data_IF_544367127310
#
_entry.id   IF_544367127310
#
_cell.length_a   1.000
_cell.length_b   1.000
_cell.length_c   1.000
_cell.angle_alpha   90.00
_cell.angle_beta   90.00
_cell.angle_gamma   90.00
#
_symmetry.space_group_name_H-M   'P 1'
#
loop_
_entity.id
_entity.type
_entity.pdbx_description
1 polymer ?
#
# COMPACT_ATOMS: atom_id res chain seq x y z
N UNK A 1 -2.77 47.30 58.46
CA UNK A 1 -2.11 47.17 57.20
C UNK A 1 -1.38 45.82 57.16
N UNK A 2 -2.49 45.30 56.08
CA UNK A 2 -1.98 43.91 56.24
C UNK A 2 -2.25 43.76 54.24
N UNK A 3 -1.03 43.50 53.60
CA UNK A 3 -1.00 43.31 52.51
C UNK A 3 -0.72 41.97 52.07
N UNK A 4 -2.03 41.20 51.39
CA UNK A 4 -1.83 40.28 50.90
C UNK A 4 -1.37 39.92 49.43
N UNK A 5 -0.67 39.12 49.59
CA UNK A 5 0.23 38.46 48.03
C UNK A 5 -0.73 37.66 47.22
N UNK A 6 -0.61 37.91 46.34
CA UNK A 6 -1.81 36.98 45.84
C UNK A 6 -0.42 36.29 44.62
N UNK A 7 -0.12 35.15 44.60
CA UNK A 7 0.40 34.43 44.27
C UNK A 7 0.12 33.57 42.90
N UNK A 8 0.37 34.01 41.78
CA UNK A 8 0.21 33.65 40.26
C UNK A 8 0.50 32.42 40.41
N UNK A 9 -0.34 31.32 40.63
CA UNK A 9 -0.21 30.08 39.82
C UNK A 9 0.02 29.67 38.23
N UNK A 10 0.84 30.07 37.61
CA UNK A 10 1.01 29.62 36.28
C UNK A 10 0.80 27.59 35.68
N UNK A 11 -0.45 27.54 35.64
CA UNK A 11 0.03 26.06 35.04
C UNK A 11 0.19 26.34 34.14
N UNK A 12 1.37 25.33 33.77
CA UNK A 12 2.11 25.40 32.47
C UNK A 12 1.31 23.73 31.99
N UNK A 13 0.64 23.90 31.17
CA UNK A 13 -0.22 22.47 30.59
C UNK A 13 0.63 22.06 29.44
N UNK A 14 1.58 21.41 29.90
CA UNK A 14 1.83 20.18 28.82
C UNK A 14 1.29 19.79 27.26
N UNK A 15 1.19 20.30 26.87
CA UNK A 15 0.12 19.98 25.45
C UNK A 15 1.04 18.14 25.27
N UNK A 16 0.93 17.08 25.37
CA UNK A 16 0.99 16.21 25.25
C UNK A 16 0.59 15.74 23.12
N UNK A 17 2.25 16.37 22.63
CA UNK A 17 1.76 16.23 20.95
C UNK A 17 1.68 14.57 20.76
N UNK A 18 0.23 14.53 20.62
CA UNK A 18 0.19 13.01 20.39
C UNK A 18 0.40 12.98 18.82
N UNK A 19 1.56 12.09 18.72
CA UNK A 19 2.58 11.68 17.41
C UNK A 19 0.65 10.70 17.22
N UNK A 20 0.46 11.70 16.03
CA UNK A 20 -0.32 10.67 15.00
C UNK A 20 0.82 9.93 14.34
N UNK A 21 0.43 8.21 15.01
CA UNK A 21 1.21 7.52 13.69
C UNK A 21 0.36 7.40 12.70
N UNK A 22 1.33 7.91 11.54
CA UNK A 22 0.52 7.57 10.28
C UNK A 22 0.55 5.89 10.18
N UNK A 23 -0.98 5.36 9.72
CA UNK A 23 -0.62 4.01 10.30
C UNK A 23 -0.20 3.37 8.38
N UNK A 24 0.18 4.61 8.12
CA UNK A 24 0.68 3.99 6.61
C UNK A 24 1.94 2.81 6.61
N UNK A 25 3.19 2.74 6.79
CA UNK A 25 4.52 2.22 6.90
C UNK A 25 4.99 2.03 8.15
N UNK A 26 4.73 0.61 8.51
CA UNK A 26 5.16 0.30 9.96
C UNK A 26 6.44 -0.87 9.75
N UNK A 27 7.23 -0.04 9.88
CA UNK A 27 8.90 -1.00 9.70
C UNK A 27 9.51 -1.68 10.99
N UNK A 28 9.64 -3.58 10.97
CA UNK A 28 9.85 -4.00 11.96
C UNK A 28 8.90 -4.88 12.32
N UNK A 29 7.39 -4.37 11.61
CA UNK A 29 6.74 -5.14 12.35
C UNK A 29 6.03 -6.76 11.21
N UNK A 30 6.08 -7.54 11.86
CA UNK A 30 5.88 -8.97 11.84
C UNK A 30 4.13 -9.62 11.73
N UNK A 31 3.59 -9.43 11.11
CA UNK A 31 2.08 -9.92 10.47
C UNK A 31 2.52 -11.29 11.33
N UNK A 32 1.25 -11.55 12.10
CA UNK A 32 0.70 -13.21 12.32
C UNK A 32 0.52 -14.03 11.16
N UNK A 33 1.31 -15.46 10.68
CA UNK A 33 0.71 -16.10 9.59
C UNK A 33 0.12 -16.68 9.54
N UNK A 34 -1.42 -16.58 10.72
CA UNK A 34 -2.35 -17.37 10.92
C UNK A 34 -3.67 -16.05 10.26
N UNK A 35 -3.30 -14.83 10.40
CA UNK A 35 -4.00 -13.89 9.50
C UNK A 35 -5.09 -14.10 8.37
N UNK A 36 -5.94 -13.91 8.45
CA UNK A 36 -6.75 -14.88 7.31
C UNK A 36 -7.68 -12.98 6.74
N UNK A 37 -7.39 -12.40 5.76
CA UNK A 37 -8.20 -11.99 4.64
C UNK A 37 -9.74 -12.12 4.73
N UNK A 38 -10.77 -10.71 4.91
CA UNK A 38 -12.07 -10.92 5.02
C UNK A 38 -12.64 -11.51 3.38
N UNK A 39 -13.01 -12.78 3.04
CA UNK A 39 -13.65 -13.29 2.15
C UNK A 39 -14.05 -11.94 0.87
N UNK A 40 -14.28 -11.19 1.12
CA UNK A 40 -14.60 -9.84 0.11
C UNK A 40 -12.78 -9.67 -0.71
N UNK A 41 -11.75 -9.80 0.21
CA UNK A 41 -10.20 -9.43 -0.31
C UNK A 41 -9.55 -10.61 -0.58
N UNK A 42 -10.16 -12.00 -0.31
CA UNK A 42 -9.55 -12.82 -1.10
C UNK A 42 -9.50 -13.15 -2.97
N UNK A 43 -8.14 -13.13 -2.98
CA UNK A 43 -8.04 -13.78 -4.43
C UNK A 43 -9.50 -14.60 -4.99
N UNK A 44 -9.82 -13.96 -6.01
CA UNK A 44 -10.63 -15.56 -6.97
C UNK A 44 -10.89 -15.27 -8.11
N UNK A 45 -10.97 -16.00 -9.02
CA UNK A 45 -11.75 -15.32 -10.30
C UNK A 45 -13.09 -15.28 -10.57
N UNK A 46 -12.63 -14.22 -11.43
CA UNK A 46 -14.44 -13.58 -11.46
C UNK A 46 -14.80 -13.16 -12.96
N UNK A 47 -16.06 -13.09 -13.40
CA UNK A 47 -15.93 -12.70 -14.50
C UNK A 47 -15.71 -11.26 -14.96
N UNK A 48 -15.28 -10.67 -15.81
CA UNK A 48 -14.77 -9.19 -16.07
C UNK A 48 -14.68 -9.01 -17.22
N UNK A 49 -15.43 -8.05 -18.11
CA UNK A 49 -15.73 -7.16 -19.48
C UNK A 49 -14.79 -6.30 -19.39
N UNK A 50 -14.42 -6.13 -20.23
CA UNK A 50 -13.10 -5.34 -20.72
C UNK A 50 -12.38 -5.20 -21.86
N UNK A 51 -11.98 -3.97 -22.96
CA UNK A 51 -11.50 -3.92 -24.01
C UNK A 51 -9.92 -4.69 -23.60
N UNK A 52 -9.35 -4.56 -22.50
CA UNK A 52 -7.91 -4.45 -22.31
C UNK A 52 -7.83 -6.23 -22.77
N UNK A 53 -6.37 -6.25 -23.22
CA UNK A 53 -5.73 -7.35 -23.70
C UNK A 53 -6.03 -8.83 -22.51
N UNK A 54 -5.85 -10.01 -22.35
CA UNK A 54 -5.33 -10.67 -21.79
C UNK A 54 -3.98 -10.44 -20.92
N UNK A 55 -3.38 -10.95 -19.76
CA UNK A 55 -2.16 -10.20 -19.47
C UNK A 55 -1.97 -8.76 -18.78
N UNK A 56 -3.25 -7.96 -19.29
CA UNK A 56 -2.99 -6.75 -18.55
C UNK A 56 -3.47 -6.52 -17.03
N UNK A 57 -3.00 -5.66 -16.39
CA UNK A 57 -3.10 -5.24 -14.70
C UNK A 57 -4.24 -3.86 -15.25
N UNK A 58 -5.43 -4.40 -14.14
CA UNK A 58 -6.36 -3.27 -14.19
C UNK A 58 -6.65 -3.16 -12.72
N UNK A 59 -5.79 -1.72 -12.26
CA UNK A 59 -6.25 -1.28 -10.67
C UNK A 59 -7.81 -0.68 -10.84
N UNK A 60 -8.17 -1.08 -9.79
CA UNK A 60 -9.59 0.04 -9.68
C UNK A 60 -9.44 0.43 -8.01
N UNK A 61 -8.68 1.60 -7.93
CA UNK A 61 -8.66 2.16 -6.41
C UNK A 61 -10.20 2.54 -5.94
N UNK A 62 -11.14 2.50 -6.41
CA UNK A 62 -12.14 3.07 -5.76
C UNK A 62 -12.84 1.90 -5.11
N UNK A 63 -12.58 0.34 -6.01
CA UNK A 63 -12.91 -0.92 -5.49
C UNK A 63 -12.34 -1.66 -4.56
N UNK A 64 -11.02 -0.86 -4.11
CA UNK A 64 -9.76 -1.77 -4.04
C UNK A 64 -9.35 -3.00 -4.27
N UNK A 65 -9.01 -3.04 -5.61
CA UNK A 65 -9.10 -4.19 -5.79
C UNK A 65 -8.53 -4.30 -7.66
N UNK A 66 -7.76 -5.67 -7.75
CA UNK A 66 -6.48 -5.29 -9.07
C UNK A 66 -6.80 -6.59 -9.80
N UNK A 67 -7.07 -6.13 -10.64
CA UNK A 67 -7.82 -7.50 -11.77
C UNK A 67 -6.65 -7.77 -12.53
N UNK A 68 -5.73 -8.83 -12.68
CA UNK A 68 -5.08 -9.98 -13.61
C UNK A 68 -6.01 -10.84 -15.00
N UNK A 69 -6.26 -9.63 -16.11
CA UNK A 69 -6.78 -10.03 -17.20
C UNK A 69 -6.59 -11.13 -17.51
N UNK A 70 -7.53 -12.35 -18.51
CA UNK A 70 -7.40 -13.58 -18.10
C UNK A 70 -8.18 -13.76 -19.27
N UNK A 71 -8.09 -14.53 -20.82
CA UNK A 71 -9.22 -14.71 -21.60
C UNK A 71 -10.16 -15.04 -21.37
N UNK A 72 -11.55 -15.05 -22.22
CA UNK A 72 -12.72 -15.26 -22.15
C UNK A 72 -13.52 -14.52 -20.97
N UNK A 73 -12.63 -13.26 -20.91
CA UNK A 73 -14.05 -11.99 -20.53
C UNK A 73 -14.13 -12.28 -18.58
N UNK A 74 -12.87 -12.71 -18.32
CA UNK A 74 -12.23 -13.67 -17.03
C UNK A 74 -11.08 -12.08 -16.32
N UNK A 75 -10.96 -12.57 -15.11
CA UNK A 75 -9.63 -11.75 -14.16
C UNK A 75 -9.79 -12.75 -12.88
N UNK A 76 -8.39 -12.70 -12.62
CA UNK A 76 -7.73 -12.88 -11.49
C UNK A 76 -8.14 -11.97 -10.69
N UNK A 77 -8.86 -11.56 -9.75
CA UNK A 77 -9.15 -10.39 -8.93
C UNK A 77 -8.43 -10.27 -7.38
N UNK A 78 -8.11 -9.57 -6.87
CA UNK A 78 -6.67 -9.81 -5.79
C UNK A 78 -7.59 -8.33 -5.25
N UNK A 79 -7.53 -8.37 -3.80
CA UNK A 79 -7.96 -7.55 -2.73
C UNK A 79 -6.48 -6.66 -2.36
N UNK A 80 -6.78 -5.41 -2.53
CA UNK A 80 -5.74 -4.16 -2.18
C UNK A 80 -5.86 -3.50 -1.50
N UNK A 81 -4.76 -2.79 -0.56
CA UNK A 81 -4.86 -1.67 0.18
C UNK A 81 -4.26 -0.43 -0.95
N UNK A 82 -4.67 0.86 -0.90
CA UNK A 82 -4.72 1.48 -1.87
C UNK A 82 -4.36 3.27 -1.47
N UNK A 83 -3.30 4.10 -1.93
CA UNK A 83 -3.20 5.27 -1.60
C UNK A 83 -4.19 5.70 -0.32
N UNK A 84 -4.19 6.32 0.28
CA UNK A 84 -4.91 7.78 1.18
C UNK A 84 -5.05 8.50 0.49
N UNK A 85 -6.21 9.58 1.04
CA UNK A 85 -6.75 10.77 0.21
C UNK A 85 -6.01 12.01 -0.33
N UNK A 86 -5.59 12.37 -1.25
CA UNK A 86 -4.58 12.90 -1.99
C UNK A 86 -3.15 12.41 -2.30
N UNK A 87 -3.14 11.00 -2.35
CA UNK A 87 -1.94 9.93 -3.01
C UNK A 87 -2.90 9.34 -3.40
N UNK A 88 -4.16 9.61 -4.11
CA UNK A 88 -4.26 8.62 -5.13
C UNK A 88 -3.76 9.47 -6.73
N UNK A 89 -3.41 8.56 -7.47
CA UNK A 89 -3.60 8.40 -8.65
C UNK A 89 -4.23 7.36 -9.53
N UNK A 90 -3.99 8.16 -11.27
CA UNK A 90 -4.87 7.28 -11.98
C UNK A 90 -3.56 7.46 -13.51
N UNK A 91 -3.80 6.66 -14.32
CA UNK A 91 -3.00 6.57 -15.25
C UNK A 91 -2.69 5.03 -16.54
N UNK A 92 -1.86 5.05 -17.40
CA UNK A 92 -1.62 4.12 -17.78
C UNK A 92 -0.20 4.00 -17.52
N UNK A 93 0.72 3.13 -16.86
CA UNK A 93 2.08 2.41 -17.08
C UNK A 93 2.30 1.15 -17.37
N UNK A 94 3.64 0.71 -17.25
CA UNK A 94 4.02 -0.54 -17.21
C UNK A 94 4.77 -1.12 -15.99
N UNK A 95 5.32 -2.15 -15.69
CA UNK A 95 5.72 -3.00 -14.88
C UNK A 95 7.56 -2.88 -15.62
N UNK A 96 7.99 -2.13 -14.99
CA UNK A 96 9.66 -1.53 -15.34
C UNK A 96 10.51 -2.54 -15.01
N UNK A 97 10.62 -3.02 -13.44
CA UNK A 97 11.38 -3.86 -12.51
C UNK A 97 10.76 -4.74 -11.62
N UNK A 98 11.18 -6.28 -11.39
CA UNK A 98 10.62 -7.10 -10.49
C UNK A 98 12.15 -6.84 -9.44
N UNK A 99 11.45 -7.83 -8.10
CA UNK A 99 12.14 -7.77 -7.23
C UNK A 99 11.31 -8.99 -6.08
N UNK A 100 12.48 -9.96 -5.90
CA UNK A 100 11.89 -10.28 -4.78
C UNK A 100 12.82 -9.89 -3.38
N UNK A 101 11.65 -10.26 -1.97
CA UNK A 101 12.28 -9.65 -0.78
C UNK A 101 12.90 -7.85 -1.53
N UNK A 102 12.32 -7.41 -1.51
CA UNK A 102 12.89 -5.98 -2.08
C UNK A 102 13.53 -5.26 -1.03
N UNK A 103 14.74 -4.56 -0.89
CA UNK A 103 14.81 -3.48 -0.07
C UNK A 103 13.89 -2.48 -0.48
N UNK A 104 13.41 -1.34 1.04
CA UNK A 104 12.54 -0.60 1.64
C UNK A 104 14.18 0.39 1.39
N UNK A 105 14.10 1.85 0.84
CA UNK A 105 13.78 2.97 1.15
C UNK A 105 12.97 4.16 1.16
N UNK A 106 12.58 4.62 2.10
CA UNK A 106 11.71 5.66 2.73
C UNK A 106 11.82 7.01 1.53
N UNK A 107 10.89 7.23 0.82
CA UNK A 107 10.89 8.61 0.17
C UNK A 107 11.31 9.37 1.18
N UNK A 108 11.97 10.96 0.25
CA UNK A 108 12.27 12.07 1.28
C UNK A 108 11.38 12.86 1.95
N UNK A 109 9.78 13.05 1.30
CA UNK A 109 8.54 13.34 1.26
C UNK A 109 8.10 12.81 2.73
N UNK A 110 7.95 11.31 2.70
CA UNK A 110 7.85 10.33 3.76
C UNK A 110 8.91 10.14 4.74
N UNK A 111 10.24 10.42 4.80
CA UNK A 111 10.70 10.65 6.25
C UNK A 111 10.78 12.30 6.87
N UNK A 112 9.93 13.48 6.01
CA UNK A 112 9.57 14.45 6.40
C UNK A 112 8.68 14.56 7.08
N UNK A 113 7.69 13.74 6.92
CA UNK A 113 6.11 13.41 7.81
C UNK A 113 6.75 12.21 8.90
N UNK A 114 7.65 11.77 8.90
CA UNK A 114 8.10 10.57 9.95
C UNK A 114 9.25 10.69 10.16
N UNK A 115 9.64 11.50 10.71
CA UNK A 115 11.08 11.41 10.96
C UNK A 115 12.16 10.50 11.50
N UNK A 116 11.10 8.97 12.00
CA UNK A 116 11.58 8.30 12.76
C UNK A 116 11.90 7.16 12.26
N UNK A 117 11.49 7.21 10.44
CA UNK A 117 11.32 5.68 9.85
C UNK A 117 12.97 5.38 9.71
N UNK A 118 13.34 4.48 9.83
CA UNK A 118 14.92 4.02 8.98
C UNK A 118 15.34 5.11 7.85
N UNK A 119 15.97 4.79 7.28
CA UNK A 119 16.75 5.64 6.23
C UNK A 119 16.91 4.10 5.32
N UNK A 120 16.87 3.36 5.37
CA UNK A 120 17.26 1.96 4.88
C UNK A 120 16.80 0.52 5.61
N UNK A 121 16.22 -0.24 4.76
CA UNK A 121 15.68 -1.37 5.78
C UNK A 121 16.11 -2.66 4.61
N UNK A 122 17.15 -3.74 4.77
CA UNK A 122 16.72 -4.99 4.04
C UNK A 122 15.07 -5.59 4.21
N UNK A 123 15.75 -6.62 2.96
CA UNK A 123 14.38 -7.50 2.66
C UNK A 123 14.26 -8.36 3.74
N UNK A 124 13.17 -8.59 3.93
CA UNK A 124 12.60 -9.53 5.24
C UNK A 124 11.57 -9.73 5.81
N UNK A 125 10.68 -10.36 6.58
CA UNK A 125 9.90 -10.18 7.60
C UNK A 125 9.52 -9.08 7.86
N UNK A 126 9.70 -7.97 8.32
CA UNK A 126 9.07 -6.76 8.70
C UNK A 126 9.29 -5.66 7.92
N UNK A 127 10.00 -5.59 6.63
CA UNK A 127 10.03 -4.84 5.39
C UNK A 127 8.12 -4.18 5.09
N UNK A 128 8.24 -3.19 4.85
CA UNK A 128 6.94 -2.58 4.66
C UNK A 128 6.38 -3.00 2.95
N UNK A 129 7.92 -3.40 1.90
CA UNK A 129 7.23 -4.07 0.86
C UNK A 129 7.22 -5.67 0.89
N UNK A 130 7.05 -6.33 1.83
CA UNK A 130 6.84 -7.16 2.20
C UNK A 130 7.53 -8.80 0.88
N UNK A 131 6.96 -9.15 0.82
CA UNK A 131 7.75 -10.55 -0.07
C UNK A 131 8.35 -10.37 -1.45
N UNK A 132 7.37 -9.26 -2.43
CA UNK A 132 7.64 -9.25 -3.66
C UNK A 132 7.50 -7.53 -3.88
N UNK A 133 7.98 -7.13 -4.93
CA UNK A 133 7.77 -5.33 -5.80
C UNK A 133 8.07 -5.55 -7.17
N UNK A 134 6.93 -4.94 -7.54
CA UNK A 134 6.75 -4.64 -9.47
C UNK A 134 6.90 -3.25 -8.93
N UNK A 135 7.64 -3.15 -9.87
CA UNK A 135 8.21 -1.33 -10.34
C UNK A 135 7.17 -0.91 -11.54
N UNK A 136 6.67 0.48 -11.29
CA UNK A 136 5.75 0.93 -12.15
C UNK A 136 6.06 2.28 -12.84
N UNK A 137 7.16 1.95 -14.35
CA UNK A 137 7.10 2.79 -15.04
C UNK A 137 9.04 3.47 -14.14
N UNK A 138 8.87 5.46 -14.88
CA UNK A 138 10.03 5.66 -14.01
C UNK A 138 9.57 6.59 -12.79
N UNK A 139 8.41 5.55 -12.02
CA UNK A 139 8.04 6.49 -10.60
C UNK A 139 8.83 5.67 -9.62
N UNK A 140 7.25 6.55 -8.33
CA UNK A 140 7.95 5.99 -6.99
C UNK A 140 7.15 4.68 -6.94
N UNK A 141 5.85 4.82 -7.50
CA UNK A 141 4.88 3.62 -7.41
C UNK A 141 5.22 1.96 -7.61
N UNK A 142 4.44 1.41 -6.71
CA UNK A 142 4.63 -0.19 -6.38
C UNK A 142 3.58 -0.90 -6.52
N UNK A 143 3.75 -2.22 -7.40
CA UNK A 143 2.36 -2.98 -6.47
C UNK A 143 3.53 -4.02 -5.82
N UNK A 144 3.36 -4.20 -4.90
CA UNK A 144 4.24 -4.96 -3.72
C UNK A 144 3.34 -5.92 -2.60
N UNK A 145 4.02 -6.35 -2.25
CA UNK A 145 3.11 -6.91 -0.35
C UNK A 145 3.64 -6.32 0.55
N UNK A 146 3.05 -6.84 1.75
CA UNK A 146 2.89 -5.92 2.90
C UNK A 146 3.68 -7.02 4.28
N UNK A 147 3.95 -6.22 5.14
CA UNK A 147 4.16 -6.90 6.45
C UNK A 147 1.96 -6.50 7.65
N UNK A 148 1.54 -5.86 6.62
CA UNK A 148 0.88 -5.37 7.35
C UNK A 148 -0.57 -5.88 6.80
N UNK A 149 -1.12 -7.06 6.83
CA UNK A 149 -2.02 -7.70 5.80
C UNK A 149 -3.20 -6.99 6.08
N UNK A 150 -3.51 -6.72 7.68
CA UNK A 150 -5.08 -5.73 7.85
C UNK A 150 -5.14 -4.68 7.16
N UNK A 151 -4.33 -4.12 6.52
CA UNK A 151 -4.43 -3.21 5.69
C UNK A 151 -5.14 -3.50 4.20
N UNK A 152 -5.00 -4.88 3.80
CA UNK A 152 -5.97 -4.82 2.48
C UNK A 152 -7.42 -3.98 2.45
N UNK A 153 -7.60 -3.76 1.46
CA UNK A 153 -9.30 -3.14 1.31
C UNK A 153 -9.11 -1.68 2.04
N UNK A 154 -7.89 -1.25 2.39
CA UNK A 154 -8.38 0.14 3.08
C UNK A 154 -7.44 1.46 2.18
N UNK A 155 -7.19 2.49 2.28
CA UNK A 155 -7.02 3.98 2.01
C UNK A 155 -5.86 4.26 2.83
N UNK A 156 -4.58 3.87 2.76
CA UNK A 156 -3.65 4.34 3.83
C UNK A 156 -2.08 4.39 2.89
N UNK A 157 -1.57 4.04 2.07
CA UNK A 157 -0.40 3.90 1.35
C UNK A 157 -0.09 5.41 0.96
N UNK A 158 1.06 5.31 0.44
CA UNK A 158 1.19 6.85 -0.23
C UNK A 158 1.63 6.53 -1.57
N UNK A 159 0.50 5.89 -2.46
CA UNK A 159 0.21 6.08 -3.54
C UNK A 159 0.52 4.31 -4.47
N UNK A 160 1.38 3.37 -3.34
CA UNK A 160 1.28 1.99 -3.32
C UNK A 160 0.12 1.13 -3.38
N UNK A 161 0.17 0.28 -4.53
CA UNK A 161 -0.91 -0.89 -4.29
C UNK A 161 -0.31 -1.96 -3.66
N UNK A 162 -0.69 -2.15 -2.43
CA UNK A 162 -0.17 -3.18 -1.22
C UNK A 162 -1.41 -4.72 -1.15
N UNK A 163 -0.66 -5.78 -1.33
CA UNK A 163 -1.18 -7.40 -1.68
C UNK A 163 -0.32 -8.19 -0.26
N UNK A 164 -1.47 -8.96 0.50
CA UNK A 164 -1.36 -9.77 0.76
C UNK A 164 0.12 -10.84 0.05
N UNK A 165 1.25 -10.88 1.08
CA UNK A 165 2.58 -11.38 0.74
C UNK A 165 2.27 -12.97 -0.32
N UNK A 166 1.43 -13.25 0.11
CA UNK A 166 0.86 -15.19 -0.86
C UNK A 166 0.15 -14.52 -2.32
N UNK A 167 -0.47 -13.09 -2.30
CA UNK A 167 -1.19 -12.57 -3.27
C UNK A 167 0.19 -12.31 -4.30
N UNK A 168 0.81 -11.45 -3.85
CA UNK A 168 1.96 -10.62 -4.56
C UNK A 168 2.63 -11.56 -4.90
N UNK A 169 3.18 -12.59 -4.38
CA UNK A 169 3.81 -13.75 -5.02
C UNK A 169 3.17 -14.41 -6.38
N UNK A 170 2.15 -14.72 -6.19
CA UNK A 170 1.35 -15.46 -7.25
C UNK A 170 0.79 -14.60 -8.30
N UNK A 171 0.83 -13.07 -8.00
CA UNK A 171 0.71 -12.07 -9.16
C UNK A 171 2.25 -11.95 -9.93
N UNK A 172 3.33 -11.39 -8.82
CA UNK A 172 4.38 -11.65 -9.37
C UNK A 172 4.78 -13.10 -10.79
N UNK A 173 4.52 -13.93 -9.82
CA UNK A 173 5.04 -15.27 -10.81
C UNK A 173 4.27 -15.52 -12.33
N UNK A 174 3.12 -14.56 -12.13
CA UNK A 174 2.47 -15.26 -13.50
C UNK A 174 2.61 -13.73 -14.62
N UNK A 175 3.59 -12.65 -13.87
CA UNK A 175 3.44 -11.27 -15.14
C UNK A 175 4.73 -11.16 -15.29
N UNK A 176 5.32 -10.81 -16.91
CA UNK A 176 6.43 -10.35 -16.37
C UNK A 176 6.92 -8.47 -16.83
N UNK A 177 8.14 -8.65 -16.67
CA UNK A 177 8.26 -6.75 -17.03
C UNK A 177 7.65 -6.82 -18.33
N UNK A 178 7.17 -5.48 -18.61
CA UNK A 178 6.76 -4.71 -19.61
C UNK A 178 5.11 -4.93 -19.16
N UNK A 179 4.44 -5.85 -18.44
CA UNK A 179 3.33 -5.67 -18.53
C UNK A 179 2.13 -4.20 -18.28
N UNK A 180 1.45 -4.53 -19.03
CA UNK A 180 0.28 -2.72 -18.74
C UNK A 180 -0.51 -3.51 -17.62
N UNK A 181 0.09 -1.82 -16.87
CA UNK A 181 -1.09 -1.44 -15.88
C UNK A 181 -1.64 -0.31 -15.93
N UNK A 182 -3.22 -0.42 -15.97
CA UNK A 182 -4.09 0.45 -16.11
C UNK A 182 -4.95 0.61 -14.72
N UNK A 183 -4.64 2.31 -13.83
CA UNK A 183 -4.90 2.67 -12.88
C UNK A 183 -6.29 3.26 -13.18
N UNK A 184 -7.40 2.92 -12.64
CA UNK A 184 -8.46 3.71 -12.39
C UNK A 184 -9.13 4.23 -11.40
N UNK A 185 -9.52 5.61 -11.01
CA UNK A 185 -9.75 5.65 -10.22
C UNK A 185 -11.68 5.60 -9.65
N UNK A 186 -12.43 5.30 -10.94
CA UNK A 186 -13.87 5.01 -11.02
C UNK A 186 -14.25 3.88 -11.16
N UNK A 187 -15.22 2.83 -10.68
CA UNK A 187 -15.46 1.53 -11.71
C UNK A 187 -15.70 1.92 -12.79
N UNK A 188 -15.36 0.49 -13.29
CA UNK A 188 -15.90 0.45 -15.09
C UNK A 188 -17.15 0.19 -14.97
N UNK A 189 -18.32 1.35 -15.38
CA UNK A 189 -19.89 0.87 -15.73
C UNK A 189 -20.30 -0.35 -16.81
#
# INVERSE_FOLDING_TARGET
MMMAAIGLVFSTSLASAQQQNDPGDQPGLVADESYQLDPEWQKQMVLYRTTEAPGTIIVSTAERHLYLIQPGGRAIRYGIGVGRDGFQWQGLLSITKKAERPDWTPPPEMIARQPYLPRFMAGGPGNPLGARAMYLGATVYRIHGTNQPWTIGTKISSGCFRLVNADVADLYDRVPVGTKVVVRQKPEL
#
